data_IF_259878287837
#
_entry.id   IF_259878287837
#
_cell.length_a   1.000
_cell.length_b   1.000
_cell.length_c   1.000
_cell.angle_alpha   90.00
_cell.angle_beta   90.00
_cell.angle_gamma   90.00
#
_symmetry.space_group_name_H-M   'P 1'
#
loop_
_entity.id
_entity.type
_entity.pdbx_description
1 polymer ?
#
# COMPACT_ATOMS: atom_id res chain seq x y z
N UNK A 1 3.89 -36.26 19.10
CA UNK A 1 5.04 -35.67 18.24
C UNK A 1 4.79 -35.89 16.98
N UNK A 2 3.94 -36.31 16.07
CA UNK A 2 3.67 -36.26 14.66
C UNK A 2 2.39 -35.28 14.75
N UNK A 3 1.98 -35.32 15.83
CA UNK A 3 0.41 -34.41 15.75
C UNK A 3 0.79 -32.86 15.88
N UNK A 4 1.70 -32.86 16.70
CA UNK A 4 2.60 -31.28 16.97
C UNK A 4 3.13 -30.78 15.50
N UNK A 5 3.95 -32.09 14.92
CA UNK A 5 4.83 -31.98 14.07
C UNK A 5 3.76 -31.31 12.52
N UNK A 6 2.19 -31.83 12.45
CA UNK A 6 1.60 -31.65 11.57
C UNK A 6 0.87 -30.42 11.88
N UNK A 7 0.48 -29.77 12.99
CA UNK A 7 -0.18 -29.36 13.79
C UNK A 7 0.88 -27.53 13.20
N UNK A 8 2.02 -27.77 13.31
CA UNK A 8 3.65 -26.95 13.26
C UNK A 8 3.58 -26.47 11.53
N UNK A 9 2.71 -27.28 10.91
CA UNK A 9 3.14 -27.39 9.46
C UNK A 9 1.94 -27.06 8.83
N UNK A 10 0.80 -27.18 9.57
CA UNK A 10 -0.67 -26.23 8.69
C UNK A 10 -0.20 -24.79 9.52
N UNK A 11 -0.01 -24.45 10.59
CA UNK A 11 0.51 -22.86 11.03
C UNK A 11 1.11 -22.42 10.01
N UNK A 12 2.57 -22.95 9.76
CA UNK A 12 3.09 -22.41 8.95
C UNK A 12 2.13 -22.19 7.44
N UNK A 13 2.06 -22.71 7.06
CA UNK A 13 1.12 -22.89 5.79
C UNK A 13 -0.25 -21.75 5.40
N UNK A 14 -0.90 -21.71 6.73
CA UNK A 14 -1.67 -21.10 6.68
C UNK A 14 -1.48 -19.29 7.22
N UNK A 15 0.08 -19.22 7.62
CA UNK A 15 0.56 -17.66 7.78
C UNK A 15 0.90 -17.56 6.39
N UNK A 16 2.02 -18.49 5.70
CA UNK A 16 2.37 -17.90 4.46
C UNK A 16 1.17 -17.80 3.91
N UNK A 17 -0.24 -18.28 3.48
CA UNK A 17 -1.27 -17.92 2.91
C UNK A 17 -1.79 -16.54 3.07
N UNK A 18 -1.85 -16.30 4.47
CA UNK A 18 -1.98 -14.79 4.75
C UNK A 18 -1.03 -13.95 4.15
N UNK A 19 -0.18 -14.29 4.40
CA UNK A 19 1.07 -12.86 3.67
C UNK A 19 0.65 -12.95 2.53
N UNK A 20 0.54 -14.09 1.73
CA UNK A 20 0.20 -13.73 0.15
C UNK A 20 -1.30 -13.26 -0.09
N UNK A 21 -1.98 -13.20 0.27
CA UNK A 21 -3.46 -12.79 0.56
C UNK A 21 -3.25 -11.31 1.37
N UNK A 22 -2.86 -10.55 1.85
CA UNK A 22 -1.78 -9.42 2.48
C UNK A 22 -1.36 -8.24 1.27
N UNK A 23 -0.20 -9.17 0.38
CA UNK A 23 0.17 -8.71 -0.68
C UNK A 23 -0.31 -8.31 -1.62
N UNK A 24 -1.62 -9.47 -1.98
CA UNK A 24 -2.66 -9.38 -3.19
C UNK A 24 -3.46 -8.20 -3.09
N UNK A 25 -4.03 -8.39 -1.73
CA UNK A 25 -4.83 -7.20 -1.40
C UNK A 25 -4.33 -5.54 -1.34
N UNK A 26 -3.03 -5.51 -1.26
CA UNK A 26 -2.30 -3.52 -1.48
C UNK A 26 -2.13 -3.84 -3.20
N UNK A 27 -1.89 -4.85 -3.50
CA UNK A 27 -2.42 -4.60 -5.01
C UNK A 27 -3.40 -4.63 -5.93
N UNK A 28 -4.42 -4.62 -5.23
CA UNK A 28 -5.64 -4.20 -5.72
C UNK A 28 -6.22 -3.01 -4.96
N UNK A 29 -5.65 -2.72 -3.79
CA UNK A 29 -5.58 -1.39 -3.27
C UNK A 29 -5.55 -0.19 -4.41
N UNK A 30 -4.07 -0.39 -4.71
CA UNK A 30 -3.28 -0.17 -5.44
C UNK A 30 -4.00 0.34 -6.73
N UNK A 31 -4.26 -0.21 -7.60
CA UNK A 31 -5.45 -0.75 -9.11
C UNK A 31 -6.50 -0.11 -8.40
N UNK A 32 -7.04 0.17 -7.25
CA UNK A 32 -8.50 0.40 -7.19
C UNK A 32 -7.98 2.17 -7.04
N UNK A 33 -7.16 2.49 -6.39
CA UNK A 33 -6.68 3.97 -6.83
C UNK A 33 -6.66 4.83 -7.83
N UNK A 34 -6.29 4.03 -8.81
CA UNK A 34 -5.59 4.49 -10.61
C UNK A 34 -7.19 4.29 -10.88
N UNK A 35 -8.00 3.40 -10.87
CA UNK A 35 -8.73 3.40 -11.30
C UNK A 35 -10.13 4.24 -11.32
N UNK A 36 -10.14 4.38 -9.69
CA UNK A 36 -10.67 5.48 -9.13
C UNK A 36 -10.65 6.90 -9.77
N UNK A 37 -9.05 7.35 -10.05
CA UNK A 37 -8.96 8.58 -10.21
C UNK A 37 -9.46 8.48 -12.06
N UNK A 38 -9.48 7.36 -12.64
CA UNK A 38 -9.46 7.26 -13.98
C UNK A 38 -10.77 7.94 -14.21
N UNK A 39 -11.82 6.95 -13.36
CA UNK A 39 -12.88 7.36 -13.22
C UNK A 39 -13.75 8.54 -12.98
N UNK A 40 -13.23 8.91 -12.01
CA UNK A 40 -13.95 10.01 -11.41
C UNK A 40 -13.34 11.32 -12.17
N UNK A 41 -12.38 11.00 -13.33
CA UNK A 41 -11.65 12.15 -13.81
C UNK A 41 -12.59 11.72 -15.23
N UNK A 42 -13.15 10.86 -15.77
CA UNK A 42 -13.77 10.96 -16.79
C UNK A 42 -12.86 10.66 -17.46
N UNK A 43 -11.16 9.97 -17.48
CA UNK A 43 -10.44 9.55 -18.17
C UNK A 43 -10.38 7.91 -18.79
N UNK A 44 -9.59 7.67 -20.01
CA UNK A 44 -9.63 6.45 -20.69
C UNK A 44 -8.53 6.21 -20.21
N UNK A 45 -7.73 4.71 -20.28
CA UNK A 45 -6.79 4.37 -19.64
C UNK A 45 -5.82 4.75 -20.89
N UNK A 46 -5.66 5.12 -22.35
CA UNK A 46 -5.16 5.90 -23.04
C UNK A 46 -4.87 7.50 -22.44
N UNK A 47 -5.41 7.94 -21.86
CA UNK A 47 -5.71 9.26 -21.29
C UNK A 47 -4.84 9.25 -20.28
N UNK A 48 -4.93 8.65 -19.33
CA UNK A 48 -4.05 8.20 -18.11
C UNK A 48 -2.43 8.14 -18.56
N UNK A 49 -2.97 7.17 -19.33
CA UNK A 49 -1.38 6.82 -19.90
C UNK A 49 -0.48 8.09 -20.60
N UNK A 50 -1.24 8.92 -21.43
CA UNK A 50 -1.01 10.28 -21.64
C UNK A 50 -0.44 10.84 -20.66
N UNK A 51 -0.94 11.09 -19.72
CA UNK A 51 -1.02 12.47 -18.52
C UNK A 51 0.36 11.16 -17.72
N UNK A 52 0.53 10.16 -17.57
CA UNK A 52 1.50 10.07 -16.60
C UNK A 52 2.67 9.46 -17.39
N UNK A 53 2.46 9.71 -18.89
CA UNK A 53 3.61 9.49 -19.49
C UNK A 53 4.46 7.61 -19.69
N UNK A 54 3.27 6.98 -19.66
CA UNK A 54 3.85 5.29 -19.83
C UNK A 54 2.90 5.01 -20.72
N UNK A 55 2.90 3.64 -20.82
CA UNK A 55 1.96 2.74 -22.21
C UNK A 55 1.11 2.73 -21.67
N UNK A 56 0.00 2.64 -22.43
CA UNK A 56 -1.59 2.07 -21.91
C UNK A 56 -1.30 1.14 -21.46
N UNK A 57 -0.67 0.01 -22.40
CA UNK A 57 -0.11 -1.38 -21.62
C UNK A 57 0.37 -1.56 -20.14
N UNK A 58 0.40 -0.53 -20.15
CA UNK A 58 1.65 -0.29 -18.39
C UNK A 58 0.32 0.12 -17.10
N UNK A 59 -0.65 1.26 -17.94
CA UNK A 59 -1.51 1.18 -16.97
C UNK A 59 -2.75 0.67 -16.46
N UNK A 60 -2.40 -0.54 -18.26
CA UNK A 60 -3.60 -1.62 -17.63
C UNK A 60 -3.00 -2.64 -16.77
N UNK A 61 -1.69 -2.96 -16.80
CA UNK A 61 -1.31 -3.68 -15.66
C UNK A 61 -1.65 -3.19 -13.70
N UNK A 62 -0.85 -1.98 -14.07
CA UNK A 62 -1.45 -1.37 -12.63
C UNK A 62 -2.89 -1.12 -12.71
N UNK A 63 -3.87 -1.55 -13.47
CA UNK A 63 -5.21 -1.22 -13.01
C UNK A 63 -5.62 -3.12 -12.27
N UNK A 64 -5.01 -4.02 -13.47
CA UNK A 64 -4.81 -5.21 -13.19
C UNK A 64 -5.26 -6.08 -11.47
N UNK A 65 -4.57 -5.27 -10.68
CA UNK A 65 -4.58 -5.91 -9.40
C UNK A 65 -3.46 -6.95 -9.21
N UNK A 66 -2.73 -7.55 -10.10
CA UNK A 66 -1.14 -8.51 -10.35
C UNK A 66 -0.64 -7.82 -10.30
N UNK A 67 -0.38 -6.54 -11.00
CA UNK A 67 1.39 -6.10 -11.46
C UNK A 67 1.99 -5.51 -9.66
N UNK A 68 3.06 -5.74 -9.47
CA UNK A 68 4.13 -5.00 -8.55
C UNK A 68 4.47 -4.04 -8.92
N UNK A 69 4.35 -2.89 -8.77
CA UNK A 69 5.22 -1.62 -8.78
C UNK A 69 6.20 -1.31 -8.01
N UNK A 70 6.98 -0.81 -8.61
CA UNK A 70 7.84 -0.16 -7.35
C UNK A 70 7.60 1.02 -7.17
N UNK A 71 8.27 0.94 -5.64
CA UNK A 71 8.25 2.28 -4.77
C UNK A 71 8.50 2.99 -5.63
N UNK A 72 9.31 3.57 -6.10
CA UNK A 72 9.93 4.56 -7.62
C UNK A 72 8.73 4.75 -8.15
N UNK A 73 8.46 3.69 -9.05
CA UNK A 73 7.24 3.74 -9.70
C UNK A 73 5.82 4.87 -9.19
N UNK A 74 5.55 4.75 -7.94
CA UNK A 74 4.12 4.92 -7.81
C UNK A 74 4.71 6.45 -7.04
N UNK A 75 6.23 6.90 -6.47
CA UNK A 75 5.98 7.67 -6.18
C UNK A 75 6.02 8.80 -7.85
N UNK A 76 6.64 8.32 -8.60
CA UNK A 76 6.39 9.55 -9.69
C UNK A 76 5.17 9.35 -10.38
N UNK A 77 4.34 8.25 -10.44
CA UNK A 77 3.24 8.22 -10.37
C UNK A 77 2.61 9.39 -9.47
N UNK A 78 2.55 9.44 -8.34
CA UNK A 78 2.14 10.05 -7.17
C UNK A 78 2.23 11.76 -7.47
N UNK A 79 3.71 12.26 -7.80
CA UNK A 79 3.86 13.30 -7.86
C UNK A 79 3.20 13.78 -9.56
N UNK A 80 3.15 13.38 -10.74
CA UNK A 80 2.59 13.50 -11.83
C UNK A 80 0.75 13.75 -12.27
N UNK A 81 0.26 13.00 -10.63
CA UNK A 81 -1.09 13.09 -10.58
C UNK A 81 -1.39 14.05 -9.50
N UNK A 82 -0.18 14.81 -8.57
CA UNK A 82 -0.10 15.74 -7.52
C UNK A 82 -0.69 15.20 -6.21
N UNK A 83 -0.58 13.79 -5.80
CA UNK A 83 -0.77 13.33 -5.07
C UNK A 83 0.23 12.88 -4.10
N UNK A 84 0.08 12.98 -2.88
CA UNK A 84 0.83 13.10 -1.24
C UNK A 84 1.08 11.70 -1.77
N UNK A 85 2.53 10.89 -1.75
CA UNK A 85 2.57 9.87 -1.37
C UNK A 85 3.57 9.54 -0.32
N UNK A 86 2.93 8.57 0.86
CA UNK A 86 3.43 8.54 1.78
C UNK A 86 3.48 6.93 2.24
N UNK A 87 4.50 6.49 3.09
CA UNK A 87 4.62 5.15 3.42
C UNK A 87 4.69 4.88 5.08
N UNK A 88 3.67 4.65 5.69
CA UNK A 88 3.17 4.60 6.95
C UNK A 88 3.64 2.83 7.21
N UNK A 89 4.44 2.54 8.51
CA UNK A 89 4.36 1.46 9.16
C UNK A 89 3.95 1.08 10.09
N UNK A 90 3.00 0.48 10.83
CA UNK A 90 1.90 0.31 12.17
C UNK A 90 2.81 -0.81 13.07
N UNK A 91 3.67 -0.24 14.22
CA UNK A 91 3.89 -1.64 15.00
C UNK A 91 2.96 -2.40 15.44
N UNK A 92 2.98 -3.63 15.53
CA UNK A 92 1.97 -4.80 16.00
C UNK A 92 1.54 -5.06 17.33
N UNK A 93 2.28 -3.97 17.87
CA UNK A 93 2.30 -4.18 19.03
C UNK A 93 0.65 -4.51 20.07
N UNK A 94 0.86 -5.69 21.18
CA UNK A 94 -0.35 -6.02 22.11
C UNK A 94 -1.25 -4.76 22.30
N UNK A 95 -3.12 -4.84 22.51
CA UNK A 95 -2.98 -3.64 22.77
C UNK A 95 -2.89 -2.74 23.86
N UNK A 96 -2.11 -3.84 25.16
CA UNK A 96 -1.96 -3.13 26.38
C UNK A 96 -0.73 -2.19 26.18
N UNK A 97 -0.63 -2.00 25.05
CA UNK A 97 0.85 -1.26 25.05
C UNK A 97 0.12 -0.21 23.96
N UNK A 98 -1.00 -0.35 23.07
CA UNK A 98 -1.35 0.23 22.33
C UNK A 98 -2.00 2.27 22.65
N UNK A 99 -2.46 2.38 23.76
CA UNK A 99 -2.71 3.24 24.14
C UNK A 99 -1.12 3.99 24.48
N UNK A 100 -0.53 3.22 25.20
CA UNK A 100 1.42 4.40 24.93
C UNK A 100 1.68 5.05 23.88
N UNK A 101 2.11 3.95 22.96
CA UNK A 101 2.05 3.83 21.48
C UNK A 101 1.89 4.94 20.62
N UNK A 102 0.17 5.02 21.10
CA UNK A 102 -0.58 6.35 20.53
C UNK A 102 -0.03 7.53 20.37
N UNK A 103 0.15 7.47 22.06
CA UNK A 103 0.12 9.22 23.11
C UNK A 103 1.72 9.37 22.15
N UNK A 104 2.84 8.38 21.84
CA UNK A 104 4.10 8.53 21.46
C UNK A 104 4.05 8.97 20.12
N UNK A 105 3.21 8.51 19.21
CA UNK A 105 2.72 8.87 18.15
C UNK A 105 1.91 10.19 17.55
N UNK A 106 1.15 10.99 18.92
CA UNK A 106 0.65 11.94 18.40
C UNK A 106 1.36 12.90 18.92
N UNK A 107 2.77 12.89 20.03
CA UNK A 107 3.57 14.04 20.20
C UNK A 107 4.80 13.84 19.34
N UNK A 108 4.77 12.63 18.33
CA UNK A 108 6.04 12.55 16.86
C UNK A 108 5.24 13.62 16.32
N UNK A 109 4.03 13.26 15.67
CA UNK A 109 3.65 13.92 14.79
C UNK A 109 3.49 15.89 14.97
N UNK A 110 3.37 15.91 16.34
CA UNK A 110 3.47 17.44 16.53
C UNK A 110 4.78 17.59 16.49
N UNK A 111 5.95 17.08 16.70
CA UNK A 111 7.70 17.41 16.65
C UNK A 111 7.45 17.35 15.01
N UNK A 112 7.11 16.48 13.94
CA UNK A 112 7.78 16.57 12.91
C UNK A 112 6.99 17.89 12.31
N UNK A 113 6.01 18.17 12.93
CA UNK A 113 5.01 19.18 11.94
C UNK A 113 5.59 20.62 12.77
N UNK A 114 6.33 20.58 13.66
CA UNK A 114 7.04 21.94 14.05
C UNK A 114 8.43 22.00 13.69
N UNK A 115 8.88 20.69 12.91
CA UNK A 115 9.97 20.79 12.34
C UNK A 115 10.17 21.37 10.69
N UNK A 116 8.41 21.67 10.33
CA UNK A 116 8.45 21.75 9.25
C UNK A 116 8.51 20.61 8.14
N UNK A 117 8.58 19.36 8.47
CA UNK A 117 8.04 17.73 7.71
C UNK A 117 6.74 17.74 7.76
N UNK A 118 6.36 17.85 6.43
CA UNK A 118 4.88 17.93 6.37
C UNK A 118 4.47 16.37 5.99
N UNK A 119 3.56 15.97 6.40
CA UNK A 119 3.32 14.22 6.70
C UNK A 119 1.85 14.20 5.08
#
# INVERSE_FOLDING_TARGET
KKLVEAYTFFEEESREFKQEMAVENLLVDIACEFINFRVKNKMSQKDLAEKLQITQAMVSKLESGEYNPTVKMLFEIAQKLSWKFNIQFESSMRSSEYSFEQAVSEQNEEYIDSMGFAS
#
